data_IF_783322564512
#
_entry.id   IF_783322564512
#
_cell.length_a   1.000
_cell.length_b   1.000
_cell.length_c   1.000
_cell.angle_alpha   90.00
_cell.angle_beta   90.00
_cell.angle_gamma   90.00
#
_symmetry.space_group_name_H-M   'P 1'
#
loop_
_entity.id
_entity.type
_entity.pdbx_description
1 polymer ?
#
# COMPACT_ATOMS: atom_id res chain seq x y z
N UNK A 1 0.96 50.78 26.88
CA UNK A 1 1.85 50.99 25.29
C UNK A 1 1.56 49.57 24.55
N UNK A 2 0.62 49.92 23.69
CA UNK A 2 0.85 48.40 22.54
C UNK A 2 1.22 48.99 21.03
N UNK A 3 2.16 48.16 21.22
CA UNK A 3 2.71 48.26 18.75
C UNK A 3 2.39 46.94 18.43
N UNK A 4 2.51 46.55 17.37
CA UNK A 4 2.32 45.67 16.91
C UNK A 4 4.00 44.64 15.69
N UNK A 5 3.71 43.72 15.98
CA UNK A 5 4.57 42.70 15.26
C UNK A 5 4.10 42.03 14.14
N UNK A 6 2.91 42.26 13.23
CA UNK A 6 2.61 41.73 12.55
C UNK A 6 3.13 42.29 10.52
N UNK A 7 3.17 43.17 10.51
CA UNK A 7 3.95 44.11 9.32
C UNK A 7 4.72 43.18 8.41
N UNK A 8 5.75 42.23 8.82
CA UNK A 8 6.71 41.70 7.79
C UNK A 8 6.45 40.45 7.10
N UNK A 9 6.03 39.58 7.57
CA UNK A 9 5.45 38.45 7.39
C UNK A 9 4.51 38.59 5.94
N UNK A 10 3.69 39.02 6.06
CA UNK A 10 2.84 39.44 4.65
C UNK A 10 3.90 40.12 3.64
N UNK A 11 4.90 40.65 3.47
CA UNK A 11 5.63 40.62 2.36
C UNK A 11 6.36 39.96 2.01
N UNK A 12 6.96 39.12 2.55
CA UNK A 12 7.48 37.85 2.56
C UNK A 12 6.71 36.97 1.59
N UNK A 13 5.62 36.68 2.04
CA UNK A 13 4.82 35.45 1.73
C UNK A 13 3.81 36.01 0.53
N UNK A 14 4.22 37.50 0.44
CA UNK A 14 3.72 37.92 -1.51
C UNK A 14 5.02 37.84 -2.65
N UNK A 15 6.28 38.25 -2.06
CA UNK A 15 7.00 37.77 -2.91
C UNK A 15 7.33 36.36 -3.36
N UNK A 16 7.36 35.51 -2.64
CA UNK A 16 7.10 34.07 -2.25
C UNK A 16 6.46 33.22 -3.20
N UNK A 17 5.07 33.97 -3.65
CA UNK A 17 3.71 33.30 -4.38
C UNK A 17 4.25 33.77 -5.64
N UNK A 18 5.26 34.82 -6.11
CA UNK A 18 5.84 35.12 -7.69
C UNK A 18 6.96 34.39 -8.01
N UNK A 19 7.08 33.75 -9.43
CA UNK A 19 7.60 33.02 -10.15
C UNK A 19 9.00 34.02 -10.26
N UNK A 20 9.82 33.89 -9.73
CA UNK A 20 11.53 34.88 -9.90
C UNK A 20 12.45 34.44 -11.13
N UNK A 21 12.17 33.06 -11.48
CA UNK A 21 13.10 32.72 -12.47
C UNK A 21 12.32 32.15 -13.60
N UNK A 22 12.78 32.77 -15.25
CA UNK A 22 11.56 31.72 -15.87
C UNK A 22 12.12 30.74 -16.80
N UNK A 23 13.58 30.49 -16.63
CA UNK A 23 14.59 29.18 -17.24
C UNK A 23 15.13 29.12 -16.53
N UNK A 24 15.79 27.71 -15.94
CA UNK A 24 17.02 27.04 -15.61
C UNK A 24 17.19 25.90 -16.70
N UNK A 25 18.49 26.04 -17.50
CA UNK A 25 19.23 25.22 -18.31
C UNK A 25 20.31 24.34 -17.37
N UNK A 26 19.86 22.87 -17.18
CA UNK A 26 20.50 21.99 -16.31
C UNK A 26 20.83 20.71 -17.19
N UNK A 27 22.18 20.83 -17.79
CA UNK A 27 22.91 19.67 -18.63
C UNK A 27 21.89 19.58 -19.85
N UNK A 28 21.63 18.67 -20.44
CA UNK A 28 20.67 18.61 -21.71
C UNK A 28 19.00 19.28 -21.60
N UNK A 29 18.87 20.18 -20.57
CA UNK A 29 17.15 20.29 -20.48
C UNK A 29 17.30 21.71 -19.57
N UNK A 30 16.24 22.49 -20.60
CA UNK A 30 15.57 23.60 -20.49
C UNK A 30 14.57 23.08 -19.51
N UNK A 31 14.25 23.95 -18.16
CA UNK A 31 13.54 23.95 -16.76
C UNK A 31 12.71 25.37 -16.93
N UNK A 32 11.22 25.19 -16.89
CA UNK A 32 10.37 25.95 -16.33
C UNK A 32 10.19 25.74 -14.27
N UNK A 33 10.80 27.01 -14.08
CA UNK A 33 10.66 26.80 -12.57
C UNK A 33 9.26 26.82 -12.34
N UNK A 34 8.41 26.19 -10.92
CA UNK A 34 7.07 26.21 -10.78
C UNK A 34 6.73 27.38 -9.73
N UNK A 35 8.05 27.34 -8.79
CA UNK A 35 7.86 28.78 -7.43
C UNK A 35 8.79 29.35 -7.55
N UNK A 36 9.09 30.43 -6.47
CA UNK A 36 10.28 31.33 -6.10
C UNK A 36 10.98 30.28 -5.86
N UNK A 37 12.37 30.89 -5.97
CA UNK A 37 13.26 30.14 -5.27
C UNK A 37 14.85 31.28 -5.01
N UNK A 38 14.85 31.49 -3.53
CA UNK A 38 16.04 32.53 -3.16
C UNK A 38 17.77 32.38 -4.07
N UNK A 39 17.62 32.11 -5.21
CA UNK A 39 18.88 32.30 -6.04
C UNK A 39 19.38 34.00 -5.87
N UNK A 40 20.76 34.28 -5.83
CA UNK A 40 20.92 35.53 -6.25
C UNK A 40 20.37 36.37 -7.25
N UNK A 41 20.42 37.77 -6.61
CA UNK A 41 18.83 38.69 -7.11
C UNK A 41 19.06 39.21 -8.66
N UNK A 42 20.63 39.25 -9.02
CA UNK A 42 21.46 39.48 -10.08
C UNK A 42 21.35 38.82 -10.95
N UNK A 43 21.02 37.39 -10.94
CA UNK A 43 20.86 35.83 -11.71
C UNK A 43 18.98 35.75 -11.71
N UNK A 44 18.35 36.12 -10.82
CA UNK A 44 17.28 35.86 -11.28
C UNK A 44 15.94 37.08 -12.24
N UNK A 45 16.74 37.96 -12.40
CA UNK A 45 16.51 38.82 -13.60
C UNK A 45 17.02 38.41 -14.74
N UNK A 46 17.88 37.25 -15.12
CA UNK A 46 17.89 36.54 -16.31
C UNK A 46 17.14 36.07 -17.04
N UNK A 47 16.90 35.71 -18.16
CA UNK A 47 16.20 34.91 -18.92
C UNK A 47 16.29 33.17 -19.07
N UNK A 48 17.73 33.04 -18.46
CA UNK A 48 17.94 31.62 -18.33
C UNK A 48 19.61 31.79 -17.24
N UNK A 49 19.30 30.78 -16.33
CA UNK A 49 20.18 30.82 -15.30
C UNK A 49 20.75 29.17 -15.65
N UNK A 50 22.14 29.21 -15.83
CA UNK A 50 22.89 27.90 -16.41
C UNK A 50 23.47 27.00 -15.18
N UNK A 51 23.09 26.16 -14.55
CA UNK A 51 23.58 24.94 -14.18
C UNK A 51 24.22 23.86 -14.23
N UNK A 52 25.81 23.40 -13.60
CA UNK A 52 26.46 22.39 -14.17
C UNK A 52 26.20 21.33 -13.52
N UNK A 53 25.56 20.20 -14.16
CA UNK A 53 24.80 19.45 -14.10
C UNK A 53 25.39 18.30 -13.04
N UNK A 54 26.73 18.12 -12.89
CA UNK A 54 27.09 17.30 -12.07
C UNK A 54 27.89 17.67 -10.44
N UNK A 55 28.16 19.58 -10.60
CA UNK A 55 27.82 20.27 -8.91
C UNK A 55 26.79 21.19 -8.56
N UNK A 56 25.58 21.38 -9.97
CA UNK A 56 24.84 22.41 -9.67
C UNK A 56 25.32 23.70 -9.18
N UNK A 57 26.63 24.39 -9.77
CA UNK A 57 26.85 25.49 -9.11
C UNK A 57 25.76 26.16 -10.60
N UNK A 58 25.56 27.25 -10.18
CA UNK A 58 24.93 27.71 -11.26
C UNK A 58 25.53 29.12 -11.42
N UNK A 59 25.58 30.09 -12.84
CA UNK A 59 26.10 30.85 -13.30
C UNK A 59 25.38 31.77 -14.64
N UNK A 60 25.47 32.74 -14.81
CA UNK A 60 24.65 33.65 -15.15
C UNK A 60 24.94 33.86 -16.81
N UNK A 61 25.70 32.85 -17.34
CA UNK A 61 25.84 32.74 -18.97
C UNK A 61 26.34 31.20 -19.01
N UNK A 62 25.95 30.99 -20.28
CA UNK A 62 26.40 30.27 -21.26
C UNK A 62 28.06 30.24 -21.19
N UNK A 63 28.57 31.23 -21.19
CA UNK A 63 30.20 31.45 -21.81
C UNK A 63 30.87 31.50 -19.90
N UNK A 64 29.73 31.68 -18.91
CA UNK A 64 30.11 31.23 -17.48
C UNK A 64 30.04 29.61 -17.00
N UNK A 65 29.13 28.99 -17.88
CA UNK A 65 29.28 27.79 -18.18
C UNK A 65 30.33 26.80 -18.39
N UNK A 66 30.89 27.12 -20.05
CA UNK A 66 31.46 26.59 -20.72
C UNK A 66 32.95 26.51 -20.09
N UNK A 67 33.64 27.80 -19.45
CA UNK A 67 34.51 27.76 -18.82
C UNK A 67 34.53 27.36 -17.54
N UNK A 68 33.31 26.90 -16.75
CA UNK A 68 33.60 26.12 -15.49
C UNK A 68 33.61 24.74 -15.82
N UNK A 69 33.10 24.17 -17.10
CA UNK A 69 33.18 23.00 -17.23
C UNK A 69 34.51 22.39 -17.48
N UNK A 70 34.58 23.18 -18.27
CA UNK A 70 36.83 23.10 -18.72
C UNK A 70 37.81 23.05 -16.93
N UNK A 71 36.97 22.97 -16.35
CA UNK A 71 37.69 23.18 -15.08
C UNK A 71 36.45 22.33 -13.60
N UNK A 72 35.49 21.74 -14.28
CA UNK A 72 34.94 21.35 -13.47
C UNK A 72 35.14 19.14 -13.21
N UNK A 73 36.27 19.03 -12.34
CA UNK A 73 36.31 17.22 -12.66
C UNK A 73 35.29 16.23 -11.69
N UNK A 74 33.84 16.84 -11.23
CA UNK A 74 32.56 16.65 -10.57
C UNK A 74 32.19 15.59 -12.34
N UNK A 75 31.96 13.95 -11.77
CA UNK A 75 31.17 13.44 -12.71
C UNK A 75 30.06 12.59 -12.14
N UNK A 76 29.90 13.12 -10.68
CA UNK A 76 29.01 12.57 -10.06
C UNK A 76 28.35 13.26 -8.70
N UNK A 77 27.92 13.17 -8.14
CA UNK A 77 27.44 14.11 -6.73
C UNK A 77 28.30 13.33 -5.93
N UNK A 78 28.74 14.41 -5.11
CA UNK A 78 29.87 14.18 -4.11
C UNK A 78 29.33 13.60 -2.91
N UNK A 79 29.81 12.60 -3.00
CA UNK A 79 29.30 11.87 -1.82
C UNK A 79 29.30 10.18 -2.12
N UNK A 80 29.11 9.18 -1.75
CA UNK A 80 29.27 7.63 -1.69
C UNK A 80 28.33 7.15 -2.85
N UNK A 81 28.30 6.25 -3.14
CA UNK A 81 28.19 5.28 -3.87
C UNK A 81 27.29 4.80 -3.51
N UNK A 82 26.17 4.29 -2.55
CA UNK A 82 25.76 3.59 -2.06
C UNK A 82 24.94 2.46 -2.39
N UNK A 83 24.13 2.74 -3.69
CA UNK A 83 23.84 1.75 -4.54
C UNK A 83 24.37 1.68 -6.11
N UNK A 84 24.11 0.65 -6.36
CA UNK A 84 23.78 1.12 -7.81
C UNK A 84 22.97 -0.33 -8.63
N UNK A 85 22.36 -0.22 -9.07
CA UNK A 85 21.67 -1.40 -10.21
C UNK A 85 21.63 -0.96 -11.69
N UNK A 86 22.15 -1.53 -12.39
CA UNK A 86 22.48 -1.64 -13.99
C UNK A 86 22.80 0.22 -14.16
N UNK A 87 21.97 0.60 -14.96
CA UNK A 87 21.99 2.37 -15.22
C UNK A 87 21.86 3.45 -13.87
N UNK A 88 21.47 3.16 -12.83
CA UNK A 88 20.42 3.73 -11.68
C UNK A 88 21.41 3.80 -10.85
N UNK A 89 21.68 4.55 -10.23
CA UNK A 89 22.96 5.04 -8.63
C UNK A 89 22.31 5.86 -7.65
N UNK A 90 22.49 5.56 -6.35
CA UNK A 90 22.28 6.52 -5.46
C UNK A 90 23.28 6.82 -4.55
N UNK A 91 23.75 8.63 -4.33
CA UNK A 91 24.38 8.78 -3.63
C UNK A 91 23.99 9.37 -2.37
N UNK A 92 24.75 8.97 -0.92
CA UNK A 92 24.94 9.78 0.09
C UNK A 92 25.78 10.69 0.47
N UNK A 93 25.10 12.03 0.36
CA UNK A 93 26.08 13.28 0.57
C UNK A 93 25.76 13.60 2.07
N UNK A 94 26.30 13.68 2.99
CA UNK A 94 26.37 14.78 4.34
C UNK A 94 26.39 16.15 3.60
N UNK A 95 25.19 16.57 4.22
CA UNK A 95 25.04 18.48 3.88
C UNK A 95 26.27 19.69 4.55
N UNK A 96 26.65 18.77 5.69
CA UNK A 96 27.51 19.49 6.80
C UNK A 96 28.77 19.58 6.04
N UNK A 97 29.52 18.19 5.09
CA UNK A 97 30.55 18.21 4.37
C UNK A 97 30.71 18.91 3.00
N UNK A 98 29.14 18.72 2.44
CA UNK A 98 29.24 18.92 1.02
C UNK A 98 28.23 20.41 1.12
N UNK A 99 28.29 20.92 1.98
CA UNK A 99 27.52 22.55 2.27
C UNK A 99 27.16 23.25 1.17
N UNK A 100 27.72 23.57 -0.23
CA UNK A 100 28.05 23.75 -1.43
C UNK A 100 26.71 23.39 -2.30
N UNK A 101 27.34 22.22 -2.31
CA UNK A 101 26.74 21.21 -2.73
C UNK A 101 24.87 20.85 -2.80
N UNK A 102 24.92 20.98 -1.52
CA UNK A 102 23.49 20.22 -0.66
C UNK A 102 22.57 21.88 -0.45
N UNK A 103 23.64 23.12 -0.60
CA UNK A 103 22.96 24.25 -0.86
C UNK A 103 22.36 24.69 -2.14
N UNK A 104 23.23 24.06 -2.90
CA UNK A 104 22.68 24.38 -4.76
C UNK A 104 21.65 23.38 -5.02
N UNK A 105 21.77 22.33 -4.70
CA UNK A 105 19.97 21.44 -4.86
C UNK A 105 19.11 21.54 -3.70
N UNK A 106 19.49 22.54 -2.44
CA UNK A 106 18.53 23.23 -1.88
C UNK A 106 17.33 24.14 -2.83
N UNK A 107 18.85 24.81 -3.69
CA UNK A 107 17.99 25.85 -4.40
C UNK A 107 17.37 25.35 -5.98
N UNK A 108 17.92 24.42 -6.30
CA UNK A 108 17.42 24.20 -7.31
C UNK A 108 15.95 23.05 -7.07
N UNK A 109 15.86 22.65 -6.06
CA UNK A 109 14.84 21.98 -5.20
C UNK A 109 13.49 22.91 -4.90
N UNK A 110 13.97 24.21 -4.70
CA UNK A 110 13.03 25.05 -4.28
C UNK A 110 12.35 25.65 -5.43
N UNK A 111 12.51 25.69 -6.60
CA UNK A 111 12.04 26.00 -7.87
C UNK A 111 11.16 25.10 -8.13
N UNK A 112 11.02 23.56 -7.85
CA UNK A 112 9.75 22.72 -7.73
C UNK A 112 9.26 22.49 -6.85
N UNK A 113 9.60 22.84 -5.61
CA UNK A 113 8.60 22.43 -3.95
C UNK A 113 8.61 23.62 -3.47
N UNK A 114 6.85 24.11 -3.22
CA UNK A 114 6.52 25.04 -2.80
C UNK A 114 6.69 25.36 -0.99
N UNK A 115 6.70 24.52 -0.33
CA UNK A 115 6.87 24.70 1.68
C UNK A 115 8.40 24.15 1.69
N UNK A 116 9.32 23.98 0.93
CA UNK A 116 10.75 24.20 1.28
C UNK A 116 11.36 25.28 1.79
N UNK A 117 11.37 25.27 3.48
CA UNK A 117 11.83 26.05 4.36
C UNK A 117 13.18 26.03 4.57
N UNK A 118 13.41 25.14 4.33
CA UNK A 118 15.66 24.82 4.76
C UNK A 118 16.06 25.02 3.65
N UNK A 119 16.65 25.73 2.87
CA UNK A 119 17.58 25.59 1.55
C UNK A 119 19.24 25.72 1.93
N UNK A 120 19.72 27.28 3.41
CA UNK A 120 20.98 27.51 3.68
C UNK A 120 21.68 26.54 4.71
N UNK A 121 20.77 26.30 5.48
CA UNK A 121 21.34 25.35 6.34
C UNK A 121 21.09 24.15 6.18
N UNK A 122 21.88 23.07 5.85
CA UNK A 122 22.20 21.90 5.49
C UNK A 122 22.45 20.69 5.91
N UNK A 123 23.43 21.62 7.15
CA UNK A 123 24.34 21.00 8.19
C UNK A 123 23.43 19.51 9.14
N UNK A 124 22.10 19.87 9.41
CA UNK A 124 21.51 18.44 10.03
C UNK A 124 20.97 17.25 8.88
N UNK A 125 21.23 17.88 7.81
CA UNK A 125 20.42 16.80 6.95
C UNK A 125 21.19 15.69 5.71
N UNK A 126 20.75 15.04 5.75
CA UNK A 126 21.56 13.85 4.64
C UNK A 126 20.78 13.92 3.57
N UNK A 127 21.47 14.01 2.41
CA UNK A 127 20.68 13.89 0.53
C UNK A 127 21.09 12.51 0.25
N UNK A 128 20.10 11.86 -0.36
CA UNK A 128 20.25 10.96 -1.21
C UNK A 128 20.06 10.91 -2.91
N UNK A 129 20.64 10.99 -3.47
CA UNK A 129 21.02 11.50 -4.67
C UNK A 129 20.86 10.68 -5.99
N UNK A 130 19.74 10.34 -6.49
CA UNK A 130 19.23 9.51 -7.69
C UNK A 130 19.88 9.39 -9.04
N UNK A 131 20.82 8.72 -9.84
CA UNK A 131 21.16 8.93 -10.99
C UNK A 131 21.15 8.48 -12.09
N UNK A 132 20.93 8.92 -13.37
CA UNK A 132 20.95 8.11 -14.41
C UNK A 132 22.74 7.89 -15.05
N UNK A 133 23.09 6.87 -14.92
CA UNK A 133 25.06 6.45 -15.29
C UNK A 133 24.60 6.67 -17.14
N UNK A 134 25.49 7.33 -17.91
CA UNK A 134 25.81 6.78 -19.06
C UNK A 134 26.96 7.30 -19.43
N UNK A 135 28.36 7.29 -20.59
CA UNK A 135 29.33 7.45 -20.76
C UNK A 135 29.77 8.74 -20.47
N UNK A 136 29.04 10.36 -20.09
CA UNK A 136 29.82 11.31 -19.75
C UNK A 136 29.88 11.60 -18.08
N UNK A 137 29.06 10.32 -17.16
CA UNK A 137 29.05 10.49 -15.98
C UNK A 137 27.44 10.39 -15.43
N UNK A 138 27.10 10.54 -14.14
CA UNK A 138 25.81 10.51 -13.50
C UNK A 138 25.18 11.50 -13.40
N UNK A 139 24.04 11.84 -14.20
CA UNK A 139 23.01 12.63 -14.33
C UNK A 139 22.07 12.57 -13.37
N UNK A 140 21.75 13.72 -12.78
CA UNK A 140 20.54 13.91 -11.87
C UNK A 140 19.12 13.87 -12.23
N UNK A 141 18.76 12.62 -11.38
CA UNK A 141 17.14 12.09 -11.98
C UNK A 141 16.43 13.20 -11.02
N UNK A 142 17.01 12.63 -9.57
CA UNK A 142 15.92 13.03 -8.70
C UNK A 142 16.69 12.88 -7.12
N UNK A 143 16.11 13.60 -6.13
CA UNK A 143 16.78 13.33 -4.75
C UNK A 143 15.74 13.07 -3.40
N UNK A 144 15.89 12.51 -2.04
CA UNK A 144 15.45 12.75 -1.03
C UNK A 144 16.30 13.22 -0.07
N UNK A 145 15.89 13.90 1.25
CA UNK A 145 16.50 14.69 1.99
C UNK A 145 16.13 13.90 3.52
N UNK A 146 16.80 13.60 4.43
CA UNK A 146 16.39 12.85 5.38
C UNK A 146 16.98 13.69 6.94
N UNK A 147 16.89 13.44 7.63
CA UNK A 147 17.19 14.58 9.08
C UNK A 147 18.38 13.48 9.46
N UNK A 148 19.52 13.87 10.02
CA UNK A 148 19.97 13.02 11.10
C UNK A 148 19.81 12.41 12.07
N UNK A 149 19.34 13.31 12.82
CA UNK A 149 18.49 12.94 14.21
C UNK A 149 16.75 13.57 13.64
N UNK A 150 15.86 12.48 13.72
CA UNK A 150 14.40 13.65 13.74
C UNK A 150 13.50 12.99 14.51
N UNK A 151 12.65 13.92 15.30
CA UNK A 151 11.83 13.63 16.42
C UNK A 151 10.80 12.24 16.56
N UNK A 152 10.39 13.05 14.90
CA UNK A 152 8.87 12.24 14.49
C UNK A 152 9.06 10.80 13.64
N UNK A 153 10.42 10.36 13.89
CA UNK A 153 11.18 9.22 12.94
C UNK A 153 10.56 10.06 11.30
N UNK A 154 10.87 10.90 10.59
CA UNK A 154 10.61 11.08 9.24
C UNK A 154 11.78 10.18 8.41
N UNK A 155 11.69 9.69 7.43
CA UNK A 155 12.82 9.08 6.80
C UNK A 155 12.91 9.78 5.51
N UNK A 156 11.84 10.86 5.32
CA UNK A 156 12.15 11.57 3.96
C UNK A 156 11.72 12.74 4.65
N UNK A 157 12.60 14.13 4.40
CA UNK A 157 12.06 15.10 5.17
C UNK A 157 11.59 16.41 3.18
N UNK A 158 12.36 15.89 2.20
CA UNK A 158 12.29 16.44 0.86
C UNK A 158 12.49 15.60 0.41
N UNK A 159 11.45 15.60 -1.28
CA UNK A 159 11.56 14.53 -2.08
C UNK A 159 11.18 14.85 -3.50
N UNK A 160 12.11 15.08 -4.26
CA UNK A 160 11.96 15.81 -5.63
C UNK A 160 12.44 14.34 -7.01
N UNK A 161 11.37 14.50 -7.64
CA UNK A 161 11.93 13.83 -9.52
C UNK A 161 11.82 15.01 -10.34
N UNK A 162 13.10 15.58 -10.36
CA UNK A 162 13.43 16.95 -11.86
C UNK A 162 12.12 16.78 -13.10
N UNK A 163 11.78 17.65 -13.11
CA UNK A 163 10.54 17.87 -14.24
C UNK A 163 10.87 16.51 -15.52
N UNK A 164 11.94 16.74 -15.66
CA UNK A 164 12.29 16.18 -17.44
C UNK A 164 12.03 14.34 -17.19
N UNK A 165 12.67 13.92 -15.95
CA UNK A 165 12.23 12.30 -15.52
C UNK A 165 11.22 11.86 -14.58
N UNK A 166 10.12 12.97 -14.42
CA UNK A 166 8.85 12.34 -14.08
C UNK A 166 7.78 11.60 -14.57
N UNK A 167 6.73 11.07 -14.03
CA UNK A 167 6.37 9.74 -14.68
C UNK A 167 6.96 8.68 -15.05
N UNK A 168 7.89 8.34 -15.13
CA UNK A 168 9.34 7.48 -15.35
C UNK A 168 9.33 6.29 -14.31
N UNK A 169 8.43 6.62 -13.48
CA UNK A 169 8.24 5.54 -12.11
C UNK A 169 9.38 5.73 -10.87
N UNK A 170 10.15 7.03 -11.31
CA UNK A 170 11.07 7.38 -10.37
C UNK A 170 11.31 7.87 -9.29
N UNK A 171 10.21 8.44 -9.08
CA UNK A 171 9.48 9.12 -8.20
C UNK A 171 8.91 7.96 -6.72
N UNK A 172 8.49 6.52 -7.45
CA UNK A 172 8.04 5.48 -6.46
C UNK A 172 9.68 4.83 -6.02
N UNK A 173 10.59 4.55 -7.36
CA UNK A 173 11.97 4.33 -6.80
C UNK A 173 12.44 5.13 -5.71
N UNK A 174 12.03 6.12 -5.80
CA UNK A 174 12.92 7.14 -4.49
C UNK A 174 12.05 6.81 -3.40
N UNK A 175 10.73 6.88 -3.39
CA UNK A 175 10.21 6.32 -2.11
C UNK A 175 10.43 5.04 -1.39
N UNK A 176 10.44 3.72 -2.62
CA UNK A 176 10.92 2.51 -2.31
C UNK A 176 12.58 2.25 -1.61
N UNK A 177 13.46 3.29 -2.11
CA UNK A 177 14.75 4.00 -1.49
C UNK A 177 14.93 4.24 -0.15
N UNK A 178 13.98 5.07 0.45
CA UNK A 178 13.92 6.05 1.60
C UNK A 178 13.29 4.44 2.53
N UNK A 179 12.54 3.74 2.20
CA UNK A 179 12.27 2.68 2.85
C UNK A 179 13.24 1.54 3.10
N UNK A 180 13.99 0.93 2.05
CA UNK A 180 15.27 -0.07 2.18
C UNK A 180 15.99 0.74 2.98
N UNK A 181 16.46 1.75 3.31
CA UNK A 181 17.34 2.53 4.38
C UNK A 181 16.42 2.22 5.97
N UNK A 182 15.23 2.27 5.98
CA UNK A 182 14.62 2.60 7.14
C UNK A 182 14.64 1.16 7.61
N UNK A 183 14.70 0.15 6.55
CA UNK A 183 14.70 -1.84 6.75
C UNK A 183 16.05 -1.63 7.51
N UNK A 184 17.19 -1.38 6.53
CA UNK A 184 18.69 -1.74 7.28
C UNK A 184 18.94 -0.95 8.16
N UNK A 185 18.26 0.38 8.97
CA UNK A 185 18.33 0.76 10.15
C UNK A 185 17.35 0.47 11.33
N UNK A 186 16.73 -0.69 11.18
CA UNK A 186 15.60 -1.79 12.01
C UNK A 186 14.85 -0.77 12.49
N UNK A 187 14.06 0.49 11.62
CA UNK A 187 13.44 1.65 11.82
C UNK A 187 11.89 1.61 11.37
N UNK A 188 11.00 1.93 11.93
CA UNK A 188 9.62 2.19 10.68
C UNK A 188 9.99 3.98 10.58
N UNK A 189 9.65 4.85 9.58
CA UNK A 189 9.32 5.46 9.01
C UNK A 189 8.11 5.85 7.99
N UNK A 190 8.03 7.36 8.49
CA UNK A 190 6.85 8.53 7.52
C UNK A 190 7.60 9.69 6.55
N UNK A 191 6.92 10.05 5.45
CA UNK A 191 7.55 11.48 5.28
C UNK A 191 6.97 12.63 5.94
N UNK A 192 7.42 13.37 6.04
CA UNK A 192 7.29 14.84 6.79
C UNK A 192 6.08 15.28 6.21
N UNK A 193 5.72 15.61 6.74
CA UNK A 193 4.23 16.66 6.60
C UNK A 193 4.10 18.15 6.45
N UNK A 194 3.02 19.23 5.86
CA UNK A 194 2.29 18.33 4.50
C UNK A 194 3.19 18.13 3.28
N UNK A 195 3.17 16.52 2.62
CA UNK A 195 3.55 16.04 1.11
C UNK A 195 2.09 17.17 0.70
N UNK A 196 3.04 17.41 -0.63
CA UNK A 196 2.58 17.89 -1.80
C UNK A 196 1.45 16.79 -2.34
N UNK A 197 0.33 17.22 -3.38
CA UNK A 197 -0.23 16.40 -3.99
C UNK A 197 0.09 14.84 -4.68
N UNK A 198 1.02 15.53 -5.98
CA UNK A 198 1.82 14.37 -6.21
C UNK A 198 3.07 13.50 -5.61
N UNK A 199 2.76 14.02 -3.91
CA UNK A 199 3.84 12.94 -3.19
C UNK A 199 2.78 12.64 -2.83
N UNK A 200 1.69 12.72 -2.03
CA UNK A 200 0.99 11.75 -1.36
C UNK A 200 0.15 11.01 -2.52
N UNK A 201 0.09 11.07 -3.69
CA UNK A 201 -0.75 10.06 -5.10
C UNK A 201 0.86 9.01 -4.78
N UNK A 202 1.68 9.84 -4.71
CA UNK A 202 3.06 8.52 -4.76
C UNK A 202 3.01 7.77 -3.97
N UNK A 203 2.77 8.29 -2.53
CA UNK A 203 3.10 7.86 -0.99
C UNK A 203 2.52 6.64 -1.53
N UNK A 204 0.73 6.53 -1.43
CA UNK A 204 -0.59 6.34 -1.36
C UNK A 204 -0.44 4.68 -2.26
N UNK A 205 -0.05 5.25 -3.91
CA UNK A 205 0.27 4.11 -4.69
C UNK A 205 1.55 3.29 -4.12
N UNK A 206 2.59 3.49 -3.76
CA UNK A 206 3.91 2.71 -3.21
C UNK A 206 3.35 1.67 -1.71
N UNK A 207 2.53 2.42 -0.67
CA UNK A 207 2.36 1.82 0.37
C UNK A 207 0.88 0.70 -0.19
N UNK A 208 0.31 1.17 -0.88
CA UNK A 208 -1.17 0.31 -1.37
C UNK A 208 -0.37 -1.32 -2.03
N UNK A 209 0.51 -0.52 -2.85
CA UNK A 209 1.82 -2.17 -3.49
C UNK A 209 2.06 -2.78 -2.39
N UNK A 210 3.13 -1.86 -1.71
CA UNK A 210 3.87 -2.49 -0.78
C UNK A 210 3.17 -3.88 0.29
N UNK A 211 2.29 -3.15 0.72
CA UNK A 211 0.86 -4.12 1.52
C UNK A 211 0.18 -5.39 1.13
N UNK A 212 -0.02 -4.80 -0.28
CA UNK A 212 -0.87 -6.02 -1.24
C UNK A 212 -0.12 -7.14 -1.68
N UNK A 213 1.61 -6.48 -2.05
CA UNK A 213 2.42 -7.78 -2.36
C UNK A 213 2.44 -9.20 -1.09
N UNK A 214 2.58 -8.60 -0.08
CA UNK A 214 2.69 -8.88 1.39
C UNK A 214 1.76 -9.65 1.66
N UNK A 215 0.37 -9.42 1.56
CA UNK A 215 -1.24 -10.10 1.81
C UNK A 215 -1.42 -11.08 1.09
N UNK A 216 -0.87 -11.04 -0.70
CA UNK A 216 -1.04 -11.81 -1.29
C UNK A 216 -0.26 -12.75 -1.62
N UNK A 217 1.81 -12.71 -0.79
CA UNK A 217 2.37 -13.55 -0.89
C UNK A 217 2.50 -14.72 0.49
N UNK A 218 1.27 -14.27 1.55
CA UNK A 218 1.15 -15.15 2.91
C UNK A 218 0.44 -16.14 2.29
N UNK A 219 1.01 -17.60 2.87
CA UNK A 219 1.07 -18.77 2.72
C UNK A 219 0.58 -19.25 3.62
N UNK A 220 -0.75 -20.47 4.04
CA UNK A 220 -1.14 -21.16 5.08
C UNK A 220 0.28 -22.30 4.93
N UNK A 221 0.81 -22.51 5.75
CA UNK A 221 2.27 -23.26 6.28
C UNK A 221 1.77 -24.65 6.70
N UNK A 222 0.62 -24.69 7.69
CA UNK A 222 0.37 -25.75 8.34
C UNK A 222 -1.65 -26.13 8.15
N UNK A 223 -1.71 -25.54 6.92
CA UNK A 223 -3.71 -25.84 6.92
C UNK A 223 -4.03 -24.69 7.57
N UNK A 224 -3.95 -23.83 8.57
CA UNK A 224 -4.57 -22.81 9.26
C UNK A 224 -4.73 -21.75 8.64
N UNK A 225 -5.62 -20.92 8.88
CA UNK A 225 -5.69 -19.32 7.78
C UNK A 225 -4.86 -18.55 8.16
N UNK A 226 -4.47 -17.66 7.34
CA UNK A 226 -3.35 -16.60 6.97
C UNK A 226 -4.03 -15.73 7.63
N UNK A 227 -2.56 -15.52 8.97
CA UNK A 227 -3.22 -14.32 9.73
C UNK A 227 -1.34 -13.54 9.86
N UNK A 228 -1.91 -12.16 10.14
CA UNK A 228 -0.79 -11.23 10.31
C UNK A 228 -1.71 -10.11 11.24
N UNK A 229 -0.73 -9.26 12.06
CA UNK A 229 -0.79 -8.00 12.39
C UNK A 229 -0.66 -6.85 11.83
N UNK A 230 -0.49 -5.83 12.69
CA UNK A 230 -0.49 -4.42 12.09
C UNK A 230 1.02 -4.04 12.54
N UNK A 231 1.56 -4.45 13.53
CA UNK A 231 3.03 -4.63 13.86
C UNK A 231 3.77 -5.48 12.72
N UNK A 232 3.44 -6.52 12.17
CA UNK A 232 4.08 -7.47 11.52
C UNK A 232 4.37 -6.42 10.01
N UNK A 233 3.11 -6.17 10.15
CA UNK A 233 3.33 -5.28 8.40
C UNK A 233 4.13 -4.48 8.76
N UNK A 234 3.59 -3.32 9.22
CA UNK A 234 4.94 -2.54 9.78
C UNK A 234 6.48 -2.50 9.88
N UNK A 235 6.89 -3.65 10.60
CA UNK A 235 8.22 -4.41 10.50
C UNK A 235 8.76 -4.35 9.40
N UNK A 236 7.99 -5.77 8.20
CA UNK A 236 8.52 -5.53 7.07
C UNK A 236 8.79 -4.88 6.30
N UNK A 237 7.72 -4.06 6.08
CA UNK A 237 7.64 -2.76 5.31
C UNK A 237 8.55 -1.64 5.47
N UNK A 238 8.92 -1.23 6.83
CA UNK A 238 9.20 -0.13 7.69
C UNK A 238 8.54 1.06 7.84
N UNK A 239 7.42 0.90 7.12
CA UNK A 239 6.03 1.65 7.28
C UNK A 239 5.65 1.74 8.63
N UNK A 240 5.20 3.56 9.47
CA UNK A 240 4.91 3.48 10.48
C UNK A 240 3.65 2.83 10.30
N UNK A 241 2.94 2.42 11.52
CA UNK A 241 1.33 1.75 12.12
C UNK A 241 0.03 2.49 11.24
N UNK A 242 0.51 3.88 11.49
CA UNK A 242 -0.67 4.78 10.86
C UNK A 242 -0.54 4.97 9.66
N UNK A 243 0.51 4.99 9.01
CA UNK A 243 0.50 4.93 7.34
C UNK A 243 0.14 3.13 6.73
N UNK A 244 0.09 2.35 8.15
CA UNK A 244 -0.68 0.95 7.48
C UNK A 244 -1.93 0.97 7.45
N UNK A 245 -2.68 1.63 8.56
CA UNK A 245 -3.82 0.95 9.03
C UNK A 245 -5.16 1.96 7.68
N UNK A 246 -4.03 3.32 7.86
CA UNK A 246 -4.51 4.14 6.83
C UNK A 246 -5.10 3.87 5.51
N UNK A 247 -3.81 3.16 4.71
CA UNK A 247 -3.80 2.48 3.68
C UNK A 247 -4.50 1.56 3.75
N UNK A 248 -5.07 0.56 4.57
CA UNK A 248 -5.94 -0.64 4.55
C UNK A 248 -7.31 -0.09 4.67
N UNK A 249 -7.32 0.90 4.91
CA UNK A 249 -8.83 1.79 5.04
C UNK A 249 -9.26 2.30 4.16
N UNK A 250 -8.11 3.26 3.33
CA UNK A 250 -8.28 3.68 1.99
C UNK A 250 -8.37 2.33 0.65
N UNK A 251 -7.97 1.58 1.34
CA UNK A 251 -8.32 0.47 0.58
C UNK A 251 -9.56 -0.70 0.75
N UNK A 252 -10.51 0.04 2.01
CA UNK A 252 -11.15 -0.94 2.13
C UNK A 252 -11.48 -2.24 2.38
N UNK A 253 -9.82 -2.49 3.46
CA UNK A 253 -10.13 -3.86 3.35
C UNK A 253 -10.15 -4.25 4.61
N UNK A 254 -10.11 -3.10 5.35
CA UNK A 254 -10.84 -3.88 6.76
C UNK A 254 -11.88 -3.89 7.22
N UNK A 255 -12.65 -5.16 7.38
CA UNK A 255 -13.78 -5.25 8.23
C UNK A 255 -13.79 -5.69 9.85
N UNK A 256 -14.46 -4.76 10.52
CA UNK A 256 -14.85 -5.32 11.68
C UNK A 256 -15.83 -6.34 12.19
N UNK A 257 -15.56 -7.24 13.00
CA UNK A 257 -16.81 -8.33 13.90
C UNK A 257 -16.37 -8.68 14.92
N UNK A 258 -17.32 -7.65 15.69
CA UNK A 258 -17.44 -7.81 17.01
C UNK A 258 -17.95 -9.20 17.16
N UNK A 259 -17.40 -10.48 18.24
CA UNK A 259 -17.79 -11.26 19.16
C UNK A 259 -18.48 -11.24 19.84
N UNK A 260 -19.61 -11.44 20.21
CA UNK A 260 -20.61 -11.06 21.23
C UNK A 260 -20.44 -12.94 21.72
N UNK A 261 -19.94 -12.88 23.22
CA UNK A 261 -19.28 -13.99 23.67
C UNK A 261 -20.59 -15.05 24.83
N UNK A 262 -21.32 -15.47 23.12
CA UNK A 262 -22.37 -16.64 23.44
C UNK A 262 -21.69 -17.40 22.36
N UNK A 263 -21.69 -18.32 22.77
CA UNK A 263 -22.06 -19.59 21.20
C UNK A 263 -20.78 -19.79 20.58
N UNK A 264 -20.57 -21.19 19.68
CA UNK A 264 -20.03 -21.67 18.71
C UNK A 264 -20.57 -21.14 17.59
N UNK A 265 -22.13 -21.12 17.54
CA UNK A 265 -22.81 -20.87 16.84
C UNK A 265 -22.75 -19.94 15.54
N UNK A 266 -22.56 -18.49 16.23
CA UNK A 266 -22.20 -17.32 15.23
C UNK A 266 -21.37 -17.28 14.02
N UNK A 267 -20.08 -18.17 14.30
CA UNK A 267 -19.16 -18.14 12.81
C UNK A 267 -19.65 -18.90 11.78
N UNK A 268 -20.68 -19.89 11.75
CA UNK A 268 -21.51 -19.90 10.89
C UNK A 268 -22.59 -19.24 10.06
N UNK A 269 -23.08 -18.06 10.78
CA UNK A 269 -23.65 -17.20 10.49
C UNK A 269 -22.88 -16.02 10.26
N UNK A 270 -21.78 -16.02 10.49
CA UNK A 270 -20.76 -14.97 10.05
C UNK A 270 -20.35 -15.18 8.20
N UNK A 271 -19.95 -16.51 8.45
CA UNK A 271 -19.32 -17.02 6.94
C UNK A 271 -20.44 -17.41 6.11
N UNK A 272 -21.79 -17.49 6.67
CA UNK A 272 -22.69 -17.98 5.99
C UNK A 272 -23.44 -16.63 5.15
N UNK A 273 -23.23 -15.34 5.57
CA UNK A 273 -23.55 -13.96 5.32
C UNK A 273 -22.85 -13.80 4.66
N UNK A 274 -21.52 -13.90 4.32
CA UNK A 274 -20.60 -13.70 3.54
C UNK A 274 -21.11 -14.32 2.24
N UNK A 275 -21.15 -15.93 2.19
CA UNK A 275 -21.40 -16.55 1.53
C UNK A 275 -22.47 -15.65 0.83
N UNK A 276 -23.86 -15.51 1.30
CA UNK A 276 -25.13 -15.27 0.83
C UNK A 276 -25.03 -13.62 0.67
N UNK A 277 -24.82 -12.94 0.68
CA UNK A 277 -24.26 -11.45 0.66
C UNK A 277 -23.83 -11.69 -0.84
N UNK A 278 -22.50 -12.33 -1.18
CA UNK A 278 -21.76 -12.36 -2.26
C UNK A 278 -22.75 -13.69 -3.41
N UNK A 279 -23.53 -14.45 -2.90
CA UNK A 279 -24.35 -15.37 -4.09
C UNK A 279 -25.14 -14.50 -3.91
N UNK A 280 -25.94 -13.68 -3.77
CA UNK A 280 -27.24 -12.53 -3.95
C UNK A 280 -26.08 -11.68 -5.07
N UNK A 281 -25.29 -11.03 -4.78
CA UNK A 281 -24.38 -10.40 -5.84
C UNK A 281 -24.30 -11.31 -6.96
N UNK A 282 -23.98 -12.53 -7.06
CA UNK A 282 -23.65 -13.18 -8.44
C UNK A 282 -25.00 -13.66 -8.77
N UNK A 283 -26.28 -13.58 -8.21
CA UNK A 283 -27.58 -13.66 -8.76
C UNK A 283 -27.85 -12.72 -9.31
N UNK A 284 -27.66 -11.09 -8.75
CA UNK A 284 -28.06 -10.06 -9.46
C UNK A 284 -27.13 -9.64 -10.69
N UNK A 285 -25.87 -10.09 -10.53
CA UNK A 285 -24.79 -9.84 -11.45
C UNK A 285 -25.51 -11.02 -12.78
N UNK A 286 -25.74 -12.15 -12.43
CA UNK A 286 -25.81 -12.99 -13.78
C UNK A 286 -27.19 -12.20 -14.29
N UNK A 287 -28.31 -12.48 -13.44
CA UNK A 287 -29.64 -11.75 -13.73
C UNK A 287 -29.41 -10.16 -14.72
N UNK A 288 -28.29 -9.20 -14.44
CA UNK A 288 -28.27 -8.08 -15.57
C UNK A 288 -27.14 -8.76 -16.51
N UNK A 289 -26.43 -9.69 -16.72
CA UNK A 289 -25.76 -10.32 -17.49
C UNK A 289 -26.64 -10.83 -18.54
N UNK A 290 -28.38 -11.88 -18.10
CA UNK A 290 -29.01 -12.35 -18.92
C UNK A 290 -29.91 -11.11 -19.05
N UNK A 291 -29.81 -10.10 -18.58
CA UNK A 291 -31.59 -8.47 -18.86
C UNK A 291 -30.38 -8.35 -19.92
N UNK A 292 -28.92 -8.58 -20.37
CA UNK A 292 -28.09 -7.61 -21.60
C UNK A 292 -27.84 -8.58 -22.59
N UNK A 293 -28.19 -10.06 -22.52
CA UNK A 293 -27.83 -10.86 -23.74
C UNK A 293 -29.16 -10.87 -24.03
N UNK A 294 -30.24 -11.02 -23.22
CA UNK A 294 -31.61 -11.45 -23.74
C UNK A 294 -32.64 -10.24 -23.93
N UNK A 295 -32.28 -9.22 -24.69
CA UNK A 295 -32.55 -7.71 -24.84
C UNK A 295 -34.26 -8.13 -25.17
N UNK A 296 -35.08 -6.73 -24.19
CA UNK A 296 -36.12 -6.65 -24.47
C UNK A 296 -37.74 -7.40 -25.83
N UNK A 297 -37.87 -8.81 -24.56
CA UNK A 297 -39.34 -9.24 -25.25
C UNK A 297 -40.68 -9.27 -24.42
N UNK A 298 -41.60 -8.92 -24.89
CA UNK A 298 -42.83 -8.91 -23.70
C UNK A 298 -43.12 -7.90 -23.22
N UNK A 299 -43.33 -6.78 -24.00
CA UNK A 299 -44.53 -5.82 -23.09
C UNK A 299 -45.81 -6.50 -23.12
N UNK A 300 -46.81 -5.86 -22.28
CA UNK A 300 -47.99 -5.80 -22.06
C UNK A 300 -48.96 -7.35 -21.81
N UNK A 301 -49.82 -7.01 -20.63
CA UNK A 301 -50.72 -7.92 -20.22
C UNK A 301 -50.57 -9.03 -19.54
N UNK A 302 -50.93 -9.33 -18.39
CA UNK A 302 -50.97 -10.31 -17.14
C UNK A 302 -52.55 -11.54 -16.90
N UNK A 303 -52.43 -12.44 -16.87
CA UNK A 303 -52.23 -13.98 -17.38
C UNK A 303 -53.31 -15.01 -16.93
N UNK A 304 -52.79 -16.24 -17.61
CA UNK A 304 -53.68 -17.15 -16.60
C UNK A 304 -52.67 -17.94 -16.51
N UNK A 305 -52.75 -19.16 -15.47
CA UNK A 305 -51.76 -19.96 -15.23
C UNK A 305 -51.08 -20.75 -16.34
N UNK A 306 -50.60 -22.27 -15.27
CA UNK A 306 -49.93 -23.15 -16.02
C UNK A 306 -48.34 -23.17 -17.17
N UNK A 307 -47.27 -22.93 -16.62
CA UNK A 307 -46.12 -23.81 -17.35
C UNK A 307 -45.05 -24.12 -16.05
N UNK A 308 -45.42 -25.77 -15.66
CA UNK A 308 -44.59 -25.91 -14.50
C UNK A 308 -43.40 -26.29 -15.17
N UNK A 309 -42.08 -25.94 -14.80
CA UNK A 309 -40.75 -26.57 -15.18
C UNK A 309 -40.14 -26.30 -13.72
N UNK A 310 -39.59 -28.06 -13.40
CA UNK A 310 -39.22 -28.31 -12.19
C UNK A 310 -37.54 -28.15 -12.03
N UNK A 311 -37.08 -27.37 -11.09
CA UNK A 311 -36.23 -27.23 -10.57
C UNK A 311 -36.19 -27.54 -8.97
N UNK A 312 -35.87 -28.65 -8.43
CA UNK A 312 -37.01 -29.16 -7.00
C UNK A 312 -35.66 -28.25 -6.02
N UNK A 313 -36.52 -27.52 -5.37
CA UNK A 313 -36.16 -27.02 -4.00
C UNK A 313 -36.48 -28.56 -3.39
N UNK A 314 -35.49 -29.59 -2.89
CA UNK A 314 -35.87 -30.31 -2.05
C UNK A 314 -35.16 -29.98 -0.62
N UNK A 315 -35.24 -30.56 0.71
CA UNK A 315 -34.58 -29.23 1.86
C UNK A 315 -33.06 -29.88 2.17
N UNK A 316 -32.48 -28.66 2.42
CA UNK A 316 -31.10 -29.04 2.85
C UNK A 316 -31.10 -28.29 4.28
N UNK A 317 -31.91 -29.73 5.29
CA UNK A 317 -32.25 -29.09 7.05
C UNK A 317 -30.64 -28.61 7.86
N UNK A 318 -30.96 -27.60 8.24
CA UNK A 318 -29.46 -27.59 9.45
C UNK A 318 -28.85 -28.43 10.22
N UNK A 319 -27.60 -29.47 10.12
CA UNK A 319 -27.45 -30.19 10.88
C UNK A 319 -26.86 -29.53 12.12
N UNK A 320 -27.45 -29.13 13.47
CA UNK A 320 -27.05 -28.68 14.76
C UNK A 320 -28.10 -29.44 15.65
N UNK A 321 -27.57 -30.01 15.90
CA UNK A 321 -28.51 -31.29 17.02
C UNK A 321 -28.07 -30.67 18.23
N UNK A 322 -28.69 -29.74 18.93
CA UNK A 322 -28.38 -29.15 20.35
C UNK A 322 -29.59 -30.08 21.08
N UNK A 323 -28.67 -31.26 22.30
CA UNK A 323 -28.83 -31.26 23.45
C UNK A 323 -29.49 -30.63 24.39
N UNK A 324 -30.74 -30.97 24.79
CA UNK A 324 -31.78 -30.47 26.25
C UNK A 324 -32.57 -31.55 26.41
N UNK A 325 -33.15 -31.46 28.03
CA UNK A 325 -33.91 -32.58 28.12
C UNK A 325 -34.74 -32.03 29.28
N UNK A 326 -36.19 -32.26 28.56
CA UNK A 326 -37.43 -32.46 29.87
C UNK A 326 -38.66 -32.85 29.22
N UNK A 327 -39.18 -34.23 29.90
CA UNK A 327 -40.66 -34.01 30.60
C UNK A 327 -41.65 -33.28 29.68
N UNK A 328 -42.86 -34.14 29.40
CA UNK A 328 -43.55 -34.62 30.76
C UNK A 328 -44.98 -34.92 30.00
N UNK A 329 -46.16 -36.09 30.23
CA UNK A 329 -47.31 -36.27 30.62
C UNK A 329 -48.19 -36.06 29.23
N UNK A 330 -49.59 -36.87 28.80
CA UNK A 330 -50.20 -38.15 29.32
C UNK A 330 -51.26 -38.30 28.40
N UNK A 331 -51.55 -39.41 28.51
CA UNK A 331 -52.96 -39.91 27.98
C UNK A 331 -53.24 -39.90 26.74
N UNK A 332 -53.94 -40.79 26.23
CA UNK A 332 -54.81 -41.64 26.39
C UNK A 332 -54.69 -43.50 26.04
N UNK A 333 -55.59 -44.11 26.37
CA UNK A 333 -55.52 -45.98 25.61
C UNK A 333 -57.27 -45.71 25.89
N UNK A 334 -57.65 -46.62 24.86
CA UNK A 334 -58.02 -48.02 25.03
C UNK A 334 -57.52 -49.08 23.87
N UNK A 335 -56.74 -50.25 23.99
CA UNK A 335 -57.74 -51.87 23.90
C UNK A 335 -58.36 -51.77 22.52
N UNK A 336 -58.51 -53.55 22.31
CA UNK A 336 -58.59 -54.42 22.97
C UNK A 336 -57.90 -55.64 21.50
N UNK A 337 -57.57 -56.70 21.71
CA UNK A 337 -57.61 -58.35 21.03
C UNK A 337 -56.76 -59.25 21.02
N UNK A 338 -56.41 -59.84 21.71
CA UNK A 338 -55.49 -61.45 21.50
C UNK A 338 -56.31 -62.50 22.15
N UNK A 339 -56.13 -63.91 21.88
CA UNK A 339 -54.64 -64.76 21.94
C UNK A 339 -54.53 -65.96 20.80
N UNK A 340 -53.73 -66.41 20.94
CA UNK A 340 -52.43 -67.06 21.34
C UNK A 340 -51.78 -67.50 20.31
N UNK A 341 -50.66 -68.78 20.29
CA UNK A 341 -49.97 -69.27 21.73
C UNK A 341 -48.82 -69.18 21.61
N UNK A 342 -47.70 -70.21 22.01
CA UNK A 342 -46.57 -70.35 22.05
C UNK A 342 -46.04 -71.84 22.83
N UNK A 343 -44.75 -72.10 22.91
CA UNK A 343 -43.08 -71.27 23.26
C UNK A 343 -42.09 -71.35 22.07
N UNK A 344 -40.72 -70.99 22.38
CA UNK A 344 -39.79 -70.39 23.68
C UNK A 344 -39.36 -71.45 24.19
N UNK A 345 -37.94 -71.42 24.61
CA UNK A 345 -37.79 -69.71 25.32
C UNK A 345 -36.26 -69.29 25.63
N UNK A 346 -35.83 -68.16 25.94
CA UNK A 346 -34.95 -67.61 26.46
C UNK A 346 -33.13 -67.19 25.48
N UNK A 347 -32.92 -65.99 25.97
CA UNK A 347 -31.31 -65.14 25.67
C UNK A 347 -30.83 -64.95 24.55
N UNK A 348 -30.59 -63.95 24.08
CA UNK A 348 -29.60 -62.62 24.33
C UNK A 348 -28.18 -62.73 24.20
N UNK A 349 -27.15 -61.58 23.47
CA UNK A 349 -27.25 -61.29 22.22
C UNK A 349 -25.41 -60.73 22.13
N UNK A 350 -24.57 -60.22 21.10
CA UNK A 350 -25.39 -58.72 19.88
C UNK A 350 -23.88 -59.57 19.12
N UNK A 351 -23.97 -58.24 17.75
CA UNK A 351 -23.65 -57.80 17.04
C UNK A 351 -22.72 -58.39 15.50
N UNK A 352 -22.12 -56.81 15.06
CA UNK A 352 -21.78 -57.46 13.49
C UNK A 352 -22.50 -57.36 12.33
N UNK A 353 -21.85 -56.75 10.82
CA UNK A 353 -21.63 -55.71 10.38
C UNK A 353 -21.39 -56.08 8.91
N UNK A 354 -22.02 -54.67 8.77
CA UNK A 354 -21.20 -54.09 7.13
C UNK A 354 -21.41 -55.47 5.59
N UNK A 355 -21.77 -54.85 4.64
CA UNK A 355 -21.15 -54.82 3.22
C UNK A 355 -21.82 -53.71 2.44
N UNK A 356 -20.70 -53.52 1.56
CA UNK A 356 -21.00 -51.91 0.55
C UNK A 356 -21.09 -52.48 -0.96
N UNK A 357 -21.77 -51.35 -1.58
CA UNK A 357 -21.65 -51.70 -3.09
C UNK A 357 -21.62 -50.46 -3.52
N UNK A 358 -20.31 -50.23 -4.70
CA UNK A 358 -19.41 -49.06 -4.85
C UNK A 358 -20.31 -48.97 -6.16
N UNK A 359 -20.46 -47.50 -6.12
CA UNK A 359 -21.11 -46.39 -7.25
C UNK A 359 -20.19 -45.47 -7.32
N UNK A 360 -19.26 -45.33 -8.32
CA UNK A 360 -18.56 -44.06 -9.11
C UNK A 360 -19.46 -43.63 -9.60
N UNK A 361 -19.69 -42.23 -8.80
CA UNK A 361 -20.46 -41.06 -9.54
C UNK A 361 -19.25 -39.96 -9.67
N UNK A 362 -19.01 -39.61 -10.73
CA UNK A 362 -17.89 -38.44 -11.28
C UNK A 362 -18.32 -37.20 -10.45
N UNK A 363 -17.47 -36.52 -9.90
CA UNK A 363 -17.08 -35.26 -9.85
C UNK A 363 -18.09 -34.11 -10.72
N UNK A 364 -18.61 -33.86 -10.61
CA UNK A 364 -19.11 -32.73 -11.60
C UNK A 364 -18.36 -31.61 -11.16
N UNK A 365 -16.80 -30.86 -11.42
CA UNK A 365 -16.58 -30.22 -10.37
C UNK A 365 -17.42 -28.48 -10.65
N UNK A 366 -17.43 -27.99 -9.70
CA UNK A 366 -18.29 -26.69 -8.93
C UNK A 366 -16.97 -25.97 -8.90
N UNK A 367 -15.90 -26.36 -9.85
CA UNK A 367 -14.68 -25.47 -9.51
C UNK A 367 -14.38 -24.24 -9.81
N UNK A 368 -15.64 -22.84 -9.70
CA UNK A 368 -15.91 -21.85 -10.80
C UNK A 368 -17.21 -21.08 -9.55
N UNK A 369 -17.86 -21.36 -8.95
CA UNK A 369 -18.51 -20.23 -7.69
C UNK A 369 -18.28 -20.72 -6.14
N UNK A 370 -17.29 -20.98 -5.96
CA UNK A 370 -16.95 -20.78 -4.59
C UNK A 370 -15.47 -20.02 -3.91
N UNK A 371 -15.34 -18.73 -3.99
CA UNK A 371 -14.36 -18.19 -2.94
C UNK A 371 -13.41 -17.29 -4.08
N UNK A 372 -13.36 -16.37 -4.58
CA UNK A 372 -12.63 -15.89 -5.48
C UNK A 372 -12.07 -14.63 -4.35
N UNK A 373 -12.13 -15.08 -3.02
CA UNK A 373 -11.57 -13.98 -2.06
C UNK A 373 -10.70 -14.45 -1.38
N UNK A 374 -9.43 -13.72 -0.96
CA UNK A 374 -8.15 -14.38 -0.03
C UNK A 374 -8.97 -13.35 0.90
N UNK A 375 -9.12 -13.91 2.42
CA UNK A 375 -9.56 -13.94 3.89
C UNK A 375 -8.37 -13.93 4.57
N UNK A 376 -7.79 -12.96 4.88
CA UNK A 376 -6.57 -12.79 6.23
C UNK A 376 -7.29 -12.35 7.38
N UNK A 377 -6.68 -12.79 8.31
CA UNK A 377 -6.99 -12.65 9.79
C UNK A 377 -6.14 -11.63 10.53
N UNK A 378 -6.67 -9.80 10.74
CA UNK A 378 -6.01 -9.16 11.04
C UNK A 378 -5.97 -9.34 12.87
N UNK A 379 -5.24 -9.93 13.39
CA UNK A 379 -4.84 -9.72 14.84
C UNK A 379 -4.15 -8.38 15.56
N UNK A 380 -4.83 -7.47 16.20
CA UNK A 380 -4.67 -6.41 16.37
C UNK A 380 -5.31 -5.66 18.05
N UNK A 381 -4.10 -5.61 18.87
CA UNK A 381 -5.03 -5.07 20.24
C UNK A 381 -5.35 -3.81 20.12
N UNK A 382 -4.52 -3.13 19.45
CA UNK A 382 -4.28 -1.82 19.02
C UNK A 382 -5.64 -0.90 18.80
N UNK A 383 -6.46 -1.77 17.98
CA UNK A 383 -7.23 -1.43 16.99
C UNK A 383 -8.46 -1.17 17.83
N UNK A 384 -8.98 -1.76 19.06
CA UNK A 384 -9.77 -1.68 20.03
C UNK A 384 -9.72 -2.34 20.82
N UNK A 385 -10.17 -1.71 22.33
CA UNK A 385 -9.91 -2.59 23.73
C UNK A 385 -11.09 -4.11 24.09
N UNK A 386 -11.55 -4.21 23.00
CA UNK A 386 -13.05 -5.13 22.83
C UNK A 386 -12.57 -6.57 22.02
N UNK A 387 -12.95 -7.48 22.29
CA UNK A 387 -12.61 -9.08 22.08
C UNK A 387 -13.85 -8.91 20.38
N UNK A 388 -12.60 -8.51 19.59
CA UNK A 388 -12.99 -9.05 18.26
C UNK A 388 -11.42 -9.07 17.32
N UNK A 389 -12.09 -9.37 15.92
CA UNK A 389 -10.82 -9.62 15.08
C UNK A 389 -10.90 -8.97 13.97
N UNK A 390 -10.24 -8.70 13.24
CA UNK A 390 -10.53 -7.61 11.90
C UNK A 390 -10.10 -8.76 10.98
N UNK A 391 -10.99 -8.87 9.70
CA UNK A 391 -10.79 -9.82 8.69
C UNK A 391 -10.77 -8.60 7.45
N UNK A 392 -9.30 -8.71 7.39
CA UNK A 392 -9.12 -8.36 5.83
C UNK A 392 -9.57 -9.19 4.63
N UNK A 393 -10.28 -8.23 3.45
CA UNK A 393 -11.33 -9.43 2.34
C UNK A 393 -10.35 -8.86 1.40
N UNK A 394 -9.46 -9.44 1.01
CA UNK A 394 -9.39 -9.27 -0.81
C UNK A 394 -10.11 -9.82 -1.77
N UNK A 395 -10.37 -8.72 -2.57
CA UNK A 395 -11.45 -9.17 -4.12
C UNK A 395 -10.32 -9.34 -4.97
N UNK A 396 -10.43 -10.34 -6.08
CA UNK A 396 -10.28 -10.22 -7.33
C UNK A 396 -10.10 -9.35 -8.04
N UNK A 397 -10.79 -8.46 -7.80
CA UNK A 397 -10.79 -7.01 -8.83
C UNK A 397 -9.34 -6.43 -8.22
N UNK A 398 -9.38 -6.51 -6.86
CA UNK A 398 -8.31 -5.93 -6.26
C UNK A 398 -6.28 -6.88 -6.30
N UNK A 399 -6.90 -7.86 -6.43
CA UNK A 399 -5.97 -8.68 -7.02
C UNK A 399 -5.60 -8.73 -8.20
N UNK A 400 -6.44 -8.56 -9.49
CA UNK A 400 -5.89 -8.31 -10.67
C UNK A 400 -5.38 -7.08 -11.00
N UNK A 401 -5.98 -6.07 -10.16
CA UNK A 401 -5.69 -4.65 -10.25
C UNK A 401 -4.16 -4.32 -9.89
N UNK A 402 -3.66 -5.41 -8.56
CA UNK A 402 -2.53 -5.41 -8.17
C UNK A 402 -1.51 -5.87 -8.79
N UNK A 403 -1.89 -7.20 -9.77
CA UNK A 403 -0.73 -7.60 -10.57
C UNK A 403 -0.64 -7.19 -11.56
N UNK A 404 -1.34 -6.27 -12.49
CA UNK A 404 -1.71 -5.50 -13.58
C UNK A 404 -0.79 -4.13 -13.48
N UNK A 405 -0.77 -3.90 -12.22
CA UNK A 405 0.33 -2.65 -11.92
C UNK A 405 1.60 -3.20 -11.44
N UNK A 406 2.16 -4.19 -11.09
CA UNK A 406 3.27 -5.23 -10.49
C UNK A 406 3.73 -5.29 -12.34
N UNK A 407 3.21 -5.96 -13.14
CA UNK A 407 3.53 -6.12 -14.75
C UNK A 407 3.38 -4.82 -15.63
N UNK A 408 3.65 -3.79 -14.89
CA UNK A 408 3.78 -2.35 -15.33
C UNK A 408 5.16 -1.70 -14.23
N UNK A 409 5.61 -2.57 -13.45
CA UNK A 409 6.61 -1.46 -12.91
C UNK A 409 7.88 -2.29 -12.83
N UNK A 410 8.87 -1.69 -14.33
CA UNK A 410 9.76 -2.15 -14.73
C UNK A 410 11.13 -1.93 -13.61
N UNK A 411 10.65 -1.03 -13.05
CA UNK A 411 11.80 -0.48 -12.04
C UNK A 411 11.33 -0.81 -10.61
N UNK A 412 12.80 -1.40 -9.72
CA UNK A 412 12.23 -1.49 -8.48
C UNK A 412 13.75 -1.54 -7.86
N UNK A 413 14.17 -1.37 -6.40
CA UNK A 413 15.22 -1.27 -5.62
C UNK A 413 15.46 -3.21 -5.76
N UNK A 414 17.19 -3.20 -5.69
CA UNK A 414 17.24 -4.46 -5.24
C UNK A 414 17.95 -4.40 -4.31
N UNK A 415 17.46 -4.98 -2.54
CA UNK A 415 18.54 -4.74 -1.12
C UNK A 415 20.12 -5.18 -1.23
N UNK A 416 20.29 -6.37 -2.35
CA UNK A 416 21.87 -6.99 -2.82
C UNK A 416 22.61 -5.78 -3.37
N UNK A 417 21.77 -4.89 -3.94
CA UNK A 417 22.98 -4.03 -4.63
C UNK A 417 22.76 -2.62 -3.43
N UNK A 418 22.50 -3.02 -2.43
CA UNK A 418 22.39 -1.78 -1.31
C UNK A 418 23.61 -2.16 -0.44
N UNK A 419 24.60 -1.39 -0.08
CA UNK A 419 25.76 -0.73 0.14
C UNK A 419 25.87 0.11 1.06
N UNK A 420 24.84 0.13 2.34
CA UNK A 420 24.78 1.06 3.51
C UNK A 420 24.68 0.52 4.75
N UNK A 421 25.36 1.57 5.58
CA UNK A 421 25.76 1.17 7.18
C UNK A 421 25.05 2.13 7.74
N UNK A 422 24.25 2.00 8.65
CA UNK A 422 23.66 3.06 9.72
C UNK A 422 24.99 3.78 10.49
N UNK A 423 24.46 4.88 10.80
CA UNK A 423 25.50 5.87 11.42
C UNK A 423 24.27 6.36 12.66
N UNK A 424 25.10 6.27 14.11
CA UNK A 424 24.68 6.68 15.06
C UNK A 424 25.19 7.87 14.96
N UNK A 425 24.45 9.03 14.96
CA UNK A 425 24.58 10.32 15.13
C UNK A 425 24.43 11.22 16.48
N UNK A 426 23.96 10.51 17.02
CA UNK A 426 23.78 10.64 18.92
C UNK A 426 24.83 10.71 19.32
N UNK A 427 25.90 9.63 19.01
CA UNK A 427 27.56 9.72 18.97
C UNK A 427 28.15 11.32 18.81
N UNK A 428 28.25 11.86 19.20
CA UNK A 428 28.59 13.18 18.52
C UNK A 428 30.36 12.94 18.58
N UNK A 429 30.95 12.82 17.55
CA UNK A 429 32.53 12.86 17.51
C UNK A 429 33.18 11.98 16.42
N UNK A 430 32.56 11.42 15.94
CA UNK A 430 33.50 10.04 14.58
C UNK A 430 32.88 10.29 13.41
N UNK A 431 32.23 11.04 13.26
CA UNK A 431 31.40 11.16 11.80
C UNK A 431 31.90 12.42 11.11
#
# INVERSE_FOLDING_TARGET
MTGSLVSDRSHDDIITRMKNIECIELGRHRLKPWYFSPYPQELTVLPVLYLCEFCLKYVKSLKCLQRHLTKCNLRHPPGNEIYRKGTISFFEIDGRKNKSYSQNLCLLAKCFLDHKTLYYDTDPFLFYIMTEYDSKGFHIVGYFSKEKESTEDYNVACILTLPPYQRRGYGKLLIEFSYELSKVEGKTGTPEKPLSDLGLLSYRSYWSQTILEILMELKTETGERPQITINEISEITSIKKEDVISTLQYLNLINYYKFLTEGVSQWRDVVSRISLVYSIKCILTYLKKWSNTYGCFFLTRTPPAYAFMQIGWERSELCVSSISIRRKSSLDTPLLGSPTTAPGPSLLPPEQASRATALHVHSANCSRCCLSHLVIFLNDESICLLQGQYILTLSEDIVEGHERAMLKRVLRIDSKCLHFTPKDWSKRGKW
#
